data_IF_588821606627
#
_entry.id   IF_588821606627
#
_cell.length_a   1.000
_cell.length_b   1.000
_cell.length_c   1.000
_cell.angle_alpha   90.00
_cell.angle_beta   90.00
_cell.angle_gamma   90.00
#
_symmetry.space_group_name_H-M   'P 1'
#
loop_
_entity.id
_entity.type
_entity.pdbx_description
1 polymer ?
#
# COMPACT_ATOMS: atom_id res chain seq x y z
N UNK A 1 87.75 4.47 25.95
CA UNK A 1 86.99 3.80 25.34
C UNK A 1 85.57 4.17 25.78
N UNK A 2 84.86 4.51 24.51
CA UNK A 2 83.87 5.38 24.68
C UNK A 2 82.35 4.19 24.47
N UNK A 3 81.69 3.66 24.84
CA UNK A 3 80.31 2.80 23.92
C UNK A 3 79.08 3.78 23.69
N UNK A 4 79.29 3.28 22.74
CA UNK A 4 78.23 4.35 21.85
C UNK A 4 77.05 2.96 21.75
N UNK A 5 75.75 3.13 22.52
CA UNK A 5 74.45 2.58 22.67
C UNK A 5 73.68 3.00 21.48
N UNK A 6 73.23 1.65 20.71
CA UNK A 6 72.47 1.86 19.46
C UNK A 6 71.32 1.78 20.15
N UNK A 7 70.22 2.87 20.41
CA UNK A 7 68.67 3.17 20.29
C UNK A 7 68.18 2.60 19.13
N UNK A 8 67.86 1.74 19.21
CA UNK A 8 66.52 1.39 17.81
C UNK A 8 65.17 1.48 18.40
N UNK A 9 64.65 2.69 17.71
CA UNK A 9 63.32 3.30 17.63
C UNK A 9 62.90 2.14 16.66
N UNK A 10 61.37 1.40 17.36
CA UNK A 10 60.85 0.63 16.93
C UNK A 10 59.06 1.49 16.82
N UNK A 11 59.42 2.23 15.02
CA UNK A 11 57.68 2.68 14.90
C UNK A 11 57.09 2.06 14.65
N UNK A 12 55.75 2.04 15.62
CA UNK A 12 54.69 1.26 15.40
C UNK A 12 53.42 1.70 14.37
N UNK A 13 53.68 1.55 13.34
CA UNK A 13 52.45 1.65 12.69
C UNK A 13 51.81 1.35 12.41
N UNK A 14 50.59 2.05 13.21
CA UNK A 14 49.19 1.99 13.20
C UNK A 14 48.48 2.10 12.18
N UNK A 15 48.17 1.19 11.87
CA UNK A 15 47.35 0.95 10.44
C UNK A 15 45.68 1.17 10.75
N UNK A 16 45.69 2.06 11.07
CA UNK A 16 44.11 2.81 11.02
C UNK A 16 42.98 2.40 10.01
N UNK A 17 42.51 1.44 10.81
CA UNK A 17 41.47 0.45 9.33
C UNK A 17 40.29 1.33 9.65
N UNK A 18 40.28 2.91 8.53
CA UNK A 18 38.75 3.24 8.74
C UNK A 18 37.62 2.20 7.90
N UNK A 19 36.98 1.49 8.93
CA UNK A 19 35.42 0.72 8.73
C UNK A 19 34.82 2.07 8.30
N UNK A 20 34.92 2.43 6.77
CA UNK A 20 33.74 3.52 6.41
C UNK A 20 32.77 2.55 6.67
N UNK A 21 31.55 2.53 7.61
CA UNK A 21 30.50 2.65 7.85
C UNK A 21 29.64 3.20 6.54
N UNK A 22 29.28 2.43 5.45
CA UNK A 22 28.44 2.78 4.05
C UNK A 22 27.03 2.55 5.11
N UNK A 23 26.45 3.97 5.62
CA UNK A 23 25.57 3.91 5.58
C UNK A 23 24.57 3.76 4.34
N UNK A 24 24.56 2.63 4.03
CA UNK A 24 23.17 2.21 2.69
C UNK A 24 21.71 2.96 3.15
N UNK A 25 21.98 4.28 2.69
CA UNK A 25 20.49 4.34 2.12
C UNK A 25 20.07 4.63 0.92
N UNK A 26 18.81 3.30 1.71
CA UNK A 26 18.07 2.71 0.13
C UNK A 26 17.37 3.99 -0.39
N UNK A 27 17.53 4.52 -1.35
CA UNK A 27 16.46 5.37 -1.87
C UNK A 27 15.23 4.93 -1.64
N UNK A 28 14.45 5.70 -1.45
CA UNK A 28 12.81 5.37 -1.52
C UNK A 28 12.13 6.23 -2.60
N UNK A 29 11.58 5.15 -3.18
CA UNK A 29 10.83 5.66 -4.43
C UNK A 29 9.45 5.57 -4.04
N UNK A 30 8.97 6.83 -5.11
CA UNK A 30 7.60 7.12 -4.61
C UNK A 30 6.77 7.19 -6.40
N UNK A 31 5.11 6.55 -6.21
CA UNK A 31 4.55 6.53 -7.45
C UNK A 31 3.38 7.05 -6.82
N UNK A 32 2.54 8.10 -7.27
CA UNK A 32 1.57 8.64 -6.68
C UNK A 32 -0.07 9.23 -8.29
N UNK A 33 -0.92 9.40 -7.87
CA UNK A 33 -1.63 9.54 -9.28
C UNK A 33 -3.75 9.28 -8.40
N UNK A 34 -3.92 9.16 -9.17
CA UNK A 34 -5.35 9.10 -9.14
C UNK A 34 -6.68 7.67 -9.54
N UNK A 35 -6.96 7.04 -8.82
CA UNK A 35 -7.71 5.49 -8.84
C UNK A 35 -8.64 5.53 -7.77
N UNK A 36 -9.77 4.77 -8.59
CA UNK A 36 -11.23 4.68 -7.89
C UNK A 36 -11.88 5.51 -7.32
N UNK A 37 -11.74 6.68 -7.87
CA UNK A 37 -12.09 8.11 -7.59
C UNK A 37 -11.46 8.87 -6.28
N UNK A 38 -10.34 8.75 -6.01
CA UNK A 38 -9.74 9.05 -5.15
C UNK A 38 -8.35 8.94 -5.63
N UNK A 39 -6.91 10.00 -4.59
CA UNK A 39 -5.59 9.87 -4.69
C UNK A 39 -5.08 8.52 -4.06
N UNK A 40 -3.84 7.63 -4.60
CA UNK A 40 -2.85 6.94 -4.50
C UNK A 40 -1.67 7.93 -4.15
N UNK A 41 -0.98 6.93 -3.17
CA UNK A 41 0.44 7.20 -2.63
C UNK A 41 1.26 5.94 -2.65
N UNK A 42 2.48 5.55 -3.23
CA UNK A 42 2.90 4.41 -2.92
C UNK A 42 4.46 4.73 -3.04
N UNK A 43 5.15 4.30 -2.14
CA UNK A 43 6.68 4.39 -1.57
C UNK A 43 7.13 2.99 -1.53
N UNK A 44 8.04 2.82 -1.52
CA UNK A 44 9.05 1.42 -1.37
C UNK A 44 10.91 1.58 -2.07
N UNK A 45 11.54 1.03 -1.27
CA UNK A 45 12.79 0.83 -1.31
C UNK A 45 13.35 0.75 -2.83
N UNK A 46 14.54 1.50 -2.98
CA UNK A 46 14.62 0.95 -4.47
C UNK A 46 15.08 -0.63 -4.93
N UNK A 47 14.20 -1.05 -5.95
CA UNK A 47 14.44 -2.22 -6.39
C UNK A 47 15.15 -3.02 -7.42
N UNK A 48 15.34 -3.73 -8.52
CA UNK A 48 16.64 -3.76 -9.17
C UNK A 48 15.59 -3.18 -10.53
N UNK A 49 14.51 -3.26 -10.81
CA UNK A 49 13.34 -3.66 -11.66
C UNK A 49 13.20 -1.19 -11.58
N UNK A 50 13.08 -1.28 -12.78
CA UNK A 50 12.77 0.13 -13.27
C UNK A 50 11.34 0.50 -12.94
N UNK A 51 11.60 1.60 -11.96
CA UNK A 51 9.96 2.39 -11.83
C UNK A 51 8.73 2.69 -12.43
N UNK A 52 9.02 2.88 -13.60
CA UNK A 52 8.40 2.90 -15.15
C UNK A 52 7.44 1.59 -15.43
N UNK A 53 8.30 0.53 -15.25
CA UNK A 53 7.88 -1.36 -15.27
C UNK A 53 7.12 -1.19 -14.21
N UNK A 54 7.16 -0.81 -12.83
CA UNK A 54 6.65 -0.73 -11.33
C UNK A 54 5.48 -0.26 -11.41
N UNK A 55 5.31 1.10 -12.11
CA UNK A 55 4.28 1.96 -12.12
C UNK A 55 3.27 1.15 -13.73
N UNK A 56 3.55 0.64 -14.49
CA UNK A 56 2.90 0.40 -15.66
C UNK A 56 2.14 -1.11 -15.08
N UNK A 57 2.81 -1.62 -14.23
CA UNK A 57 2.48 -3.00 -13.65
C UNK A 57 1.00 -2.58 -12.35
N UNK A 58 1.30 -1.41 -11.54
CA UNK A 58 0.65 -1.15 -10.49
C UNK A 58 -0.78 -0.58 -11.66
N UNK A 59 -0.65 -0.08 -12.70
CA UNK A 59 -1.72 0.60 -13.31
C UNK A 59 -2.48 -0.03 -14.22
N UNK A 60 -2.47 -1.25 -14.63
CA UNK A 60 -2.56 -2.20 -15.14
C UNK A 60 -3.34 -2.77 -13.95
N UNK A 61 -3.34 -3.48 -12.51
CA UNK A 61 -3.84 -3.62 -11.59
C UNK A 61 -5.08 -2.93 -11.50
N UNK A 62 -4.85 -1.64 -11.11
CA UNK A 62 -5.53 -0.46 -11.08
C UNK A 62 -6.69 -0.68 -12.20
N UNK A 63 -6.75 -0.96 -13.50
CA UNK A 63 -7.21 -0.54 -14.54
C UNK A 63 -8.07 -1.99 -14.16
N UNK A 64 -7.49 -3.35 -14.17
CA UNK A 64 -8.44 -4.67 -13.82
C UNK A 64 -9.25 -4.39 -12.95
N UNK A 65 -9.19 -3.58 -11.88
CA UNK A 65 -10.16 -3.68 -10.56
C UNK A 65 -10.64 -2.59 -11.09
N UNK A 66 -10.84 -1.53 -11.66
CA UNK A 66 -12.00 -0.99 -11.77
C UNK A 66 -13.09 -1.48 -12.64
N UNK A 67 -11.94 -2.02 -13.82
CA UNK A 67 -13.42 -2.68 -14.93
C UNK A 67 -14.13 -3.96 -14.05
N UNK A 68 -13.48 -4.62 -12.94
CA UNK A 68 -14.23 -5.36 -12.00
C UNK A 68 -15.13 -4.66 -11.46
N UNK A 69 -15.28 -4.10 -10.60
CA UNK A 69 -15.77 -3.80 -9.28
C UNK A 69 -16.06 -2.17 -8.89
N UNK A 70 -16.28 -1.49 -10.01
CA UNK A 70 -16.64 0.03 -10.03
C UNK A 70 -18.20 -0.19 -10.37
N UNK A 71 -18.94 0.02 -9.30
CA UNK A 71 -20.14 0.34 -9.05
C UNK A 71 -20.61 1.68 -9.89
N UNK A 72 -19.80 3.02 -10.09
CA UNK A 72 -20.16 3.89 -10.56
C UNK A 72 -20.13 4.10 -12.13
N UNK A 73 -19.12 3.10 -12.87
CA UNK A 73 -19.17 2.87 -14.48
C UNK A 73 -19.81 1.68 -15.08
N UNK A 74 -20.54 2.41 -16.03
CA UNK A 74 -21.60 1.58 -16.67
C UNK A 74 -20.82 0.65 -17.75
N UNK A 75 -19.78 0.31 -17.58
CA UNK A 75 -18.81 -0.46 -18.30
C UNK A 75 -18.40 -1.54 -17.86
N UNK A 76 -18.09 -1.50 -16.76
CA UNK A 76 -17.22 -2.25 -15.34
C UNK A 76 -18.58 -3.58 -15.26
N UNK A 77 -17.92 -4.75 -15.08
CA UNK A 77 -18.58 -5.61 -14.62
C UNK A 77 -19.03 -6.20 -13.81
N UNK A 78 -19.40 -5.47 -12.39
CA UNK A 78 -20.13 -5.79 -11.59
C UNK A 78 -21.41 -4.82 -12.23
N UNK A 79 -21.62 -3.51 -13.15
CA UNK A 79 -22.55 -2.92 -13.27
C UNK A 79 -23.18 -3.78 -14.92
N UNK A 80 -22.32 -4.62 -15.18
CA UNK A 80 -23.20 -5.77 -16.43
C UNK A 80 -23.67 -6.69 -15.72
N UNK A 81 -22.78 -7.35 -14.23
CA UNK A 81 -23.60 -8.47 -13.46
C UNK A 81 -25.27 -7.60 -13.28
N UNK A 82 -25.07 -6.94 -12.67
CA UNK A 82 -26.09 -6.19 -12.07
C UNK A 82 -27.96 -5.84 -13.24
N UNK A 83 -27.36 -5.52 -14.22
CA UNK A 83 -28.07 -5.62 -15.21
C UNK A 83 -28.21 -6.59 -16.18
N UNK A 84 -27.53 -7.92 -15.74
CA UNK A 84 -27.59 -9.37 -16.13
C UNK A 84 -27.76 -9.21 -17.50
N UNK A 85 -26.14 -8.32 -18.12
CA UNK A 85 -25.82 -8.43 -19.60
C UNK A 85 -24.70 -9.67 -19.67
N UNK A 86 -24.03 -10.07 -20.75
CA UNK A 86 -23.76 -10.53 -21.18
C UNK A 86 -22.02 -10.35 -20.39
N UNK A 87 -21.05 -11.49 -20.09
CA UNK A 87 -19.94 -11.07 -18.97
C UNK A 87 -18.90 -11.65 -20.14
N UNK A 88 -19.02 -12.10 -20.96
CA UNK A 88 -18.21 -12.66 -21.91
C UNK A 88 -17.01 -12.20 -22.40
N UNK A 89 -17.28 -10.49 -22.70
CA UNK A 89 -16.51 -9.61 -23.06
C UNK A 89 -14.68 -9.21 -22.26
N UNK A 90 -15.59 -9.65 -20.66
CA UNK A 90 -14.31 -9.28 -19.66
C UNK A 90 -13.36 -10.32 -19.75
N UNK A 91 -12.33 -10.25 -19.67
CA UNK A 91 -10.74 -10.69 -19.71
C UNK A 91 -10.86 -11.34 -18.05
N UNK A 92 -10.59 -12.78 -17.96
CA UNK A 92 -10.31 -13.59 -17.11
C UNK A 92 -10.06 -13.33 -15.83
N UNK A 93 -8.59 -12.11 -15.99
CA UNK A 93 -8.23 -11.53 -14.87
C UNK A 93 -9.55 -10.97 -14.07
N UNK A 94 -9.89 -10.02 -14.98
CA UNK A 94 -11.57 -9.29 -14.36
C UNK A 94 -12.64 -10.12 -13.50
N UNK A 95 -12.86 -11.10 -14.36
CA UNK A 95 -13.76 -11.98 -13.41
C UNK A 95 -13.24 -12.80 -12.79
N UNK A 96 -12.20 -12.83 -12.49
CA UNK A 96 -10.90 -13.57 -11.12
C UNK A 96 -11.54 -12.50 -10.12
N UNK A 97 -11.03 -11.02 -10.50
CA UNK A 97 -11.19 -10.01 -9.21
C UNK A 97 -12.79 -10.34 -8.83
N UNK A 98 -13.10 -10.03 -9.59
CA UNK A 98 -15.01 -9.71 -9.21
C UNK A 98 -15.10 -11.11 -8.55
N UNK A 99 -14.91 -12.57 -8.34
CA UNK A 99 -15.17 -13.48 -7.78
C UNK A 99 -14.21 -13.69 -6.58
N UNK A 100 -12.77 -13.12 -6.40
CA UNK A 100 -12.03 -13.03 -5.06
C UNK A 100 -12.99 -11.89 -4.47
N UNK A 101 -13.36 -10.55 -4.76
CA UNK A 101 -13.86 -9.41 -3.93
C UNK A 101 -15.66 -10.12 -3.21
N UNK A 102 -15.83 -10.88 -4.37
CA UNK A 102 -17.42 -11.58 -3.60
C UNK A 102 -17.27 -12.47 -2.22
N UNK A 103 -16.37 -13.46 -2.48
CA UNK A 103 -15.45 -14.27 -1.38
C UNK A 103 -14.90 -13.48 -0.36
N UNK A 104 -14.49 -12.07 -0.66
CA UNK A 104 -14.10 -11.75 0.74
C UNK A 104 -14.96 -11.36 0.93
N UNK A 105 -16.06 -10.75 0.73
CA UNK A 105 -17.69 -9.69 0.94
C UNK A 105 -18.43 -10.58 2.02
N UNK A 106 -18.38 -12.11 1.20
CA UNK A 106 -19.35 -13.23 1.93
C UNK A 106 -18.40 -13.84 3.27
N UNK A 107 -17.06 -13.57 3.18
CA UNK A 107 -16.73 -13.65 4.46
C UNK A 107 -16.72 -12.73 5.52
N UNK A 108 -16.54 -11.16 5.18
CA UNK A 108 -16.63 -10.29 5.95
C UNK A 108 -18.42 -9.85 6.43
N UNK A 109 -19.76 -10.61 5.68
CA UNK A 109 -20.98 -11.16 6.14
C UNK A 109 -21.25 -11.86 7.12
N UNK A 110 -20.20 -12.91 7.01
CA UNK A 110 -20.56 -13.99 7.92
C UNK A 110 -19.67 -13.65 9.52
N UNK A 111 -18.67 -12.18 9.41
CA UNK A 111 -17.19 -12.45 10.88
C UNK A 111 -17.59 -10.93 11.09
N UNK A 112 -18.20 -9.75 10.66
CA UNK A 112 -17.75 -8.64 10.77
C UNK A 112 -19.77 -8.73 10.97
N UNK A 113 -20.02 -7.65 12.20
CA UNK A 113 -21.29 -7.32 12.58
C UNK A 113 -21.77 -6.26 11.61
N UNK A 114 -23.00 -6.13 10.94
CA UNK A 114 -23.19 -4.83 10.26
C UNK A 114 -22.92 -5.10 9.13
N UNK A 115 -21.80 -5.38 8.42
CA UNK A 115 -21.65 -6.03 7.11
C UNK A 115 -22.28 -6.99 6.43
N UNK A 116 -23.53 -6.02 5.73
CA UNK A 116 -24.74 -6.30 4.36
C UNK A 116 -24.21 -6.50 3.01
N UNK A 117 -24.40 -7.97 2.88
CA UNK A 117 -24.68 -7.95 0.97
C UNK A 117 -25.71 -7.34 0.76
N UNK A 118 -25.76 -6.62 -0.54
CA UNK A 118 -26.78 -6.28 -1.26
C UNK A 118 -26.87 -7.14 -2.41
N UNK A 119 -28.09 -7.18 -2.93
CA UNK A 119 -28.06 -8.12 -4.35
C UNK A 119 -27.85 -7.32 -5.29
N UNK A 120 -27.99 -5.82 -5.68
CA UNK A 120 -27.26 -4.64 -6.72
C UNK A 120 -25.48 -4.13 -6.36
N UNK A 121 -24.38 -5.38 -5.50
CA UNK A 121 -23.68 -5.43 -5.43
C UNK A 121 -23.21 -4.21 -4.62
N UNK A 122 -23.72 -2.87 -4.56
CA UNK A 122 -23.00 -2.02 -3.53
C UNK A 122 -21.90 -2.20 -2.90
N UNK A 123 -21.98 -3.09 -1.97
CA UNK A 123 -21.12 -3.36 -0.99
C UNK A 123 -19.67 -3.79 -1.53
N UNK A 124 -19.24 -3.92 -3.26
CA UNK A 124 -17.92 -3.98 -3.38
C UNK A 124 -17.09 -2.45 -3.18
N UNK A 125 -18.07 -1.33 -2.81
CA UNK A 125 -17.70 0.01 -2.30
C UNK A 125 -16.68 -0.57 -1.48
N UNK A 126 -17.15 -0.99 -0.51
CA UNK A 126 -16.65 -1.24 0.69
C UNK A 126 -15.00 -2.35 0.90
N UNK A 127 -14.77 -2.54 -0.57
CA UNK A 127 -14.36 -3.98 -0.56
C UNK A 127 -12.78 -3.75 -1.39
N UNK A 128 -13.54 -2.95 -2.44
CA UNK A 128 -12.58 -3.23 -3.29
C UNK A 128 -11.16 -2.25 -3.59
N UNK A 129 -11.05 -1.32 -2.74
CA UNK A 129 -10.25 -0.14 -2.39
C UNK A 129 -8.85 -1.25 -1.53
N UNK A 130 -9.49 -1.57 -0.39
CA UNK A 130 -8.54 -2.51 0.24
C UNK A 130 -8.43 -3.67 -0.44
N UNK A 131 -8.88 -4.32 -1.62
CA UNK A 131 -8.57 -5.81 -2.15
C UNK A 131 -7.14 -4.88 -3.29
N UNK A 132 -7.47 -3.47 -3.81
CA UNK A 132 -6.46 -3.07 -4.38
C UNK A 132 -5.10 -3.23 -4.00
N UNK A 133 -5.18 -2.51 -2.78
CA UNK A 133 -4.33 -2.72 -1.75
C UNK A 133 -3.29 -3.94 -1.71
N UNK A 134 -4.43 -4.88 -1.37
CA UNK A 134 -3.85 -6.27 -1.06
C UNK A 134 -3.30 -6.85 -2.40
N UNK A 135 -3.55 -6.87 -3.68
CA UNK A 135 -2.87 -7.47 -5.00
C UNK A 135 -1.65 -6.52 -5.28
N UNK A 136 -1.57 -5.21 -5.14
CA UNK A 136 -0.26 -4.07 -5.03
C UNK A 136 0.46 -5.21 -4.07
N UNK A 137 0.49 -4.99 -2.78
CA UNK A 137 1.17 -5.65 -2.18
C UNK A 137 1.79 -7.01 -2.43
N UNK A 138 0.88 -7.80 -2.92
CA UNK A 138 1.20 -9.32 -3.45
C UNK A 138 2.18 -8.73 -4.84
N UNK A 139 1.84 -8.13 -5.61
CA UNK A 139 3.56 -8.16 -6.94
C UNK A 139 4.45 -7.28 -6.31
N UNK A 140 4.35 -6.29 -5.52
CA UNK A 140 5.90 -5.96 -4.98
C UNK A 140 6.43 -7.25 -4.43
N UNK A 141 5.77 -8.01 -3.74
CA UNK A 141 6.43 -9.29 -2.73
C UNK A 141 7.11 -10.22 -4.03
N UNK A 142 6.17 -10.54 -4.96
CA UNK A 142 6.33 -11.56 -6.31
C UNK A 142 7.73 -10.58 -7.21
N UNK A 143 8.26 -9.41 -6.89
CA UNK A 143 9.20 -8.73 -7.57
C UNK A 143 10.22 -8.70 -6.37
N UNK A 144 10.02 -9.07 -5.31
CA UNK A 144 10.84 -9.12 -4.41
C UNK A 144 11.20 -7.59 -3.86
N UNK A 145 10.13 -6.55 -3.60
CA UNK A 145 10.12 -5.27 -2.48
C UNK A 145 9.88 -5.66 -1.59
N UNK A 146 10.34 -5.82 -0.21
CA UNK A 146 10.24 -5.80 1.00
C UNK A 146 9.62 -4.73 1.62
N UNK A 147 10.30 -3.47 1.61
CA UNK A 147 10.07 -2.74 2.03
C UNK A 147 9.05 -1.30 1.25
N UNK A 148 8.32 -1.43 1.54
CA UNK A 148 6.93 -0.36 1.06
C UNK A 148 5.71 0.10 2.15
N UNK A 149 4.79 0.90 2.04
CA UNK A 149 4.06 1.71 1.93
C UNK A 149 3.10 1.96 0.76
N UNK A 150 1.74 1.38 0.74
CA UNK A 150 0.85 2.01 0.23
C UNK A 150 -0.57 2.43 0.24
N UNK A 151 -1.17 3.62 0.07
CA UNK A 151 -2.23 3.94 0.25
C UNK A 151 -3.16 4.63 -1.06
N UNK A 152 -4.27 4.04 -1.01
CA UNK A 152 -5.19 4.21 -1.55
C UNK A 152 -6.24 4.90 -1.41
N UNK A 153 -6.55 6.22 -1.07
CA UNK A 153 -7.49 6.75 -0.22
C UNK A 153 -7.97 6.31 1.21
N UNK A 154 -7.05 6.08 1.73
CA UNK A 154 -6.94 5.95 3.38
C UNK A 154 -7.10 4.28 3.41
N UNK A 155 -7.13 3.49 2.46
CA UNK A 155 -6.85 1.80 2.93
C UNK A 155 -5.41 2.02 2.35
N UNK A 156 -4.86 1.46 3.71
CA UNK A 156 -2.93 1.49 3.72
C UNK A 156 -2.51 -0.08 3.70
N UNK A 157 -1.64 -0.68 3.23
CA UNK A 157 -0.76 -1.68 4.05
C UNK A 157 1.04 -0.92 3.87
N UNK A 158 1.38 -1.07 4.90
CA UNK A 158 2.93 -1.17 5.15
C UNK A 158 3.39 -1.83 5.89
N UNK A 159 4.91 -2.35 4.71
CA UNK A 159 5.41 -3.37 5.18
C UNK A 159 6.78 -3.13 5.17
N UNK A 160 7.88 -3.84 6.02
CA UNK A 160 9.66 -3.44 6.01
C UNK A 160 9.70 -2.38 7.15
N UNK A 161 10.58 -1.55 6.26
CA UNK A 161 10.81 -0.43 6.78
C UNK A 161 11.33 0.52 5.75
N UNK A 162 11.44 2.33 6.24
CA UNK A 162 11.93 2.95 5.50
C UNK A 162 13.27 3.62 6.02
N UNK A 163 14.38 3.40 5.11
CA UNK A 163 15.90 3.74 5.91
C UNK A 163 16.06 3.43 6.98
N UNK A 164 15.73 2.30 6.98
CA UNK A 164 15.99 1.62 8.79
C UNK A 164 15.03 2.05 9.67
N UNK A 165 14.45 2.54 9.61
CA UNK A 165 13.35 3.47 10.44
C UNK A 165 11.92 2.52 10.08
N UNK A 166 10.93 3.04 10.54
CA UNK A 166 9.89 2.40 10.81
C UNK A 166 9.16 3.41 10.10
N UNK A 167 7.51 2.94 9.20
CA UNK A 167 6.46 3.53 8.61
C UNK A 167 6.08 4.97 9.78
N UNK A 168 5.90 5.89 9.34
CA UNK A 168 5.10 6.97 10.29
C UNK A 168 4.03 7.29 9.38
N UNK A 169 3.12 7.40 10.32
CA UNK A 169 1.27 7.58 9.64
C UNK A 169 0.77 8.26 10.22
N UNK A 170 0.15 9.89 9.75
CA UNK A 170 -0.61 10.66 10.41
C UNK A 170 -1.67 10.16 10.32
N UNK A 171 -2.52 9.83 11.52
CA UNK A 171 -4.38 10.17 11.41
C UNK A 171 -4.77 11.19 11.35
N UNK A 172 -5.37 12.12 9.88
CA UNK A 172 -5.68 13.25 9.54
C UNK A 172 -7.12 13.62 11.29
N UNK A 173 -7.04 14.91 11.75
CA UNK A 173 -7.86 15.67 12.22
C UNK A 173 -9.35 15.77 11.45
N UNK A 174 -9.91 15.37 12.30
CA UNK A 174 -11.70 14.73 11.67
C UNK A 174 -12.52 16.22 11.90
N UNK A 175 -11.84 16.92 12.96
CA UNK A 175 -12.67 18.30 13.06
C UNK A 175 -12.74 19.66 11.56
N UNK A 176 -13.80 20.06 11.56
CA UNK A 176 -13.52 20.61 10.77
C UNK A 176 -12.60 22.17 11.35
N UNK A 177 -11.99 23.24 10.29
CA UNK A 177 -10.80 23.71 10.66
C UNK A 177 -10.08 23.62 11.39
N UNK A 178 -9.80 22.09 11.43
CA UNK A 178 -8.90 21.68 12.35
C UNK A 178 -7.36 21.22 11.40
N UNK A 179 -6.79 21.76 10.80
CA UNK A 179 -5.65 21.00 9.53
C UNK A 179 -4.49 20.44 10.65
N UNK A 180 -4.04 19.10 10.46
CA UNK A 180 -3.25 18.73 11.10
C UNK A 180 -3.11 17.00 11.06
N UNK A 181 -2.47 16.66 11.90
CA UNK A 181 -2.12 14.86 12.41
C UNK A 181 -2.88 15.32 13.76
N UNK A 182 -3.80 14.78 13.89
CA UNK A 182 -4.44 13.96 15.05
C UNK A 182 -3.68 13.10 15.99
N UNK A 183 -3.19 12.02 15.49
CA UNK A 183 -2.80 11.36 16.07
C UNK A 183 -1.53 10.64 15.02
N UNK A 184 0.13 10.87 15.55
CA UNK A 184 0.92 9.91 14.48
C UNK A 184 1.08 8.40 15.29
N UNK A 185 1.77 7.57 14.82
CA UNK A 185 2.09 6.57 15.18
C UNK A 185 3.01 5.72 14.02
N UNK A 186 3.73 4.88 14.77
CA UNK A 186 4.79 4.32 13.78
C UNK A 186 4.25 2.84 14.06
N UNK A 187 4.61 1.94 12.29
CA UNK A 187 4.59 1.36 12.31
C UNK A 187 5.47 -0.05 11.97
N UNK A 188 5.39 -0.78 13.43
CA UNK A 188 6.81 -1.15 13.76
C UNK A 188 6.86 -2.98 12.99
N UNK A 189 5.85 -3.49 12.47
CA UNK A 189 5.75 -4.77 11.74
C UNK A 189 4.71 -4.11 10.80
N UNK A 190 4.49 -5.50 9.72
CA UNK A 190 3.21 -5.72 9.17
C UNK A 190 1.96 -5.03 9.22
N UNK A 191 1.03 -3.89 8.71
CA UNK A 191 0.10 -3.39 9.01
C UNK A 191 -0.37 -3.15 7.73
N UNK A 192 -2.12 -3.60 7.81
CA UNK A 192 -3.02 -2.74 7.17
C UNK A 192 -4.05 -2.08 7.64
N UNK A 193 -4.39 -1.09 7.49
CA UNK A 193 -5.36 0.14 7.64
C UNK A 193 -6.74 0.57 7.05
N UNK A 194 -7.72 0.57 7.76
CA UNK A 194 -8.52 1.04 6.66
C UNK A 194 -9.20 2.11 7.76
N UNK A 195 -9.30 3.70 7.09
CA UNK A 195 -9.93 4.44 7.62
C UNK A 195 -11.66 4.86 6.83
N UNK A 196 -12.23 4.83 7.82
CA UNK A 196 -13.83 5.50 7.44
C UNK A 196 -14.14 6.55 8.16
N UNK A 197 -15.04 7.40 7.79
CA UNK A 197 -15.58 8.32 7.97
C UNK A 197 -16.54 9.68 7.55
N UNK A 198 -17.79 9.94 8.35
CA UNK A 198 -18.51 11.04 8.09
C UNK A 198 -18.12 12.62 7.54
N UNK A 199 -16.77 13.04 8.08
CA UNK A 199 -16.55 14.09 8.19
C UNK A 199 -16.05 14.62 6.54
N UNK A 200 -15.92 13.81 5.60
CA UNK A 200 -15.81 14.40 4.33
C UNK A 200 -16.75 13.92 3.26
N UNK A 201 -17.38 12.69 3.30
CA UNK A 201 -18.51 12.21 2.72
C UNK A 201 -19.49 12.36 3.71
N UNK A 202 -20.68 13.07 4.19
CA UNK A 202 -22.03 12.75 4.89
C UNK A 202 -22.51 11.20 4.82
N UNK A 203 -23.19 10.56 5.59
CA UNK A 203 -23.86 9.43 5.28
C UNK A 203 -22.95 8.21 4.65
N UNK A 204 -21.53 8.06 4.28
CA UNK A 204 -20.38 7.40 3.97
C UNK A 204 -20.70 6.27 5.31
N UNK A 205 -20.86 6.28 6.40
CA UNK A 205 -21.31 5.24 7.28
C UNK A 205 -22.36 5.90 7.92
N UNK A 206 -23.50 4.21 7.76
CA UNK A 206 -24.48 4.59 8.47
C UNK A 206 -24.55 3.79 9.31
N UNK A 207 -25.65 4.00 10.48
CA UNK A 207 -25.87 2.87 11.50
C UNK A 207 -26.77 2.03 10.98
N UNK A 208 -27.34 0.75 11.66
CA UNK A 208 -27.99 -0.06 11.89
C UNK A 208 -28.78 0.30 12.88
N UNK A 209 -30.18 0.99 12.74
CA UNK A 209 -31.02 1.06 13.58
C UNK A 209 -31.98 -0.21 14.06
#
# INVERSE_FOLDING_TARGET
MILVANFFKKSSLFLLFFLGACSNNNEVLSISGETFGTFYDIKFEKSQYNIKKINDEINNIFISINQCCSTYKNDSLVSFKRDSKNTDLFKEEVKYYFQEVVKISEKANKTVEGFILFDDYDYFNAVAKGYAVDIVSTKFKELNIEDFFINIGGEIRAEGMKNNNFWNIGIENPLPNQLGIFKPFEIKQSLSIATSGNYRNPGHIVGIE
#
